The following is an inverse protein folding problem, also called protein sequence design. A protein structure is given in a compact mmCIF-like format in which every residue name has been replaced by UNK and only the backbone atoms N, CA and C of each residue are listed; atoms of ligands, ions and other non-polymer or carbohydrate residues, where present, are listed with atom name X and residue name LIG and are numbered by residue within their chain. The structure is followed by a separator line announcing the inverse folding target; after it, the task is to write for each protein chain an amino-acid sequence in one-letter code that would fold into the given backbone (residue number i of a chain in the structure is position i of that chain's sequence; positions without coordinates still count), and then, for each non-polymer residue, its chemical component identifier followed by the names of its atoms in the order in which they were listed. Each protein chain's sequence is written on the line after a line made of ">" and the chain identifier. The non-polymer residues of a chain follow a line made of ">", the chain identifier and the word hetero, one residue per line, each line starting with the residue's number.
data_IF_928782088384
#
_entry.id   IF_928782088384
#
_cell.length_a   1.000
_cell.length_b   1.000
_cell.length_c   1.000
_cell.angle_alpha   90.00
_cell.angle_beta   90.00
_cell.angle_gamma   90.00
#
_symmetry.space_group_name_H-M   'P 1'
#
loop_
_entity.id
_entity.type
_entity.pdbx_description
1 polymer ?
#
# COMPACT_ATOMS: atom_id res chain seq x y z
N UNK A 1 -4.21 12.45 1.84
CA UNK A 1 -3.45 12.19 0.74
C UNK A 1 -2.17 13.61 0.69
N UNK A 2 -1.93 14.55 1.65
CA UNK A 2 -1.17 15.60 1.86
C UNK A 2 0.14 14.76 2.11
N UNK A 3 0.19 13.70 3.03
CA UNK A 3 1.27 13.03 3.44
C UNK A 3 1.92 12.71 2.00
N UNK A 4 1.11 11.68 0.96
CA UNK A 4 1.99 10.95 -0.20
C UNK A 4 2.39 12.29 -1.00
N UNK A 5 1.75 13.72 -1.04
CA UNK A 5 2.10 14.65 -2.04
C UNK A 5 3.65 14.99 -1.58
N UNK A 6 3.69 15.08 -0.28
CA UNK A 6 5.23 15.68 0.80
C UNK A 6 6.06 14.66 -0.05
N UNK A 7 5.45 13.68 0.99
CA UNK A 7 6.65 12.29 1.03
C UNK A 7 7.19 12.13 -0.52
N UNK A 8 6.53 12.32 -1.66
CA UNK A 8 6.49 11.42 -2.82
C UNK A 8 6.76 12.90 -3.78
N UNK A 9 6.94 13.73 -3.28
CA UNK A 9 7.32 15.09 -4.61
C UNK A 9 6.38 15.39 -5.49
N UNK A 10 4.97 14.97 -5.38
CA UNK A 10 3.90 14.42 -6.26
C UNK A 10 3.74 15.87 -6.63
N UNK A 11 3.20 16.98 -7.79
CA UNK A 11 3.34 17.52 -8.59
C UNK A 11 1.85 18.03 -8.20
N UNK A 12 1.77 19.28 -7.84
CA UNK A 12 0.36 19.92 -7.01
C UNK A 12 -0.53 19.83 -7.99
N UNK A 13 -0.77 19.85 -9.41
CA UNK A 13 -1.53 19.84 -10.66
C UNK A 13 -2.02 18.58 -10.41
N UNK A 14 -1.40 17.64 -10.04
CA UNK A 14 -2.46 16.03 -10.03
C UNK A 14 -3.19 15.95 -8.73
N UNK A 15 -4.43 15.67 -9.01
CA UNK A 15 -5.66 15.90 -8.70
C UNK A 15 -5.64 14.94 -7.24
N UNK A 16 -6.22 15.53 -6.34
CA UNK A 16 -6.75 14.86 -4.67
C UNK A 16 -7.35 13.46 -5.31
N UNK A 17 -8.38 13.40 -6.22
CA UNK A 17 -9.22 12.71 -6.25
C UNK A 17 -8.24 11.43 -6.78
N UNK A 18 -7.68 11.51 -7.82
CA UNK A 18 -6.59 10.80 -8.56
C UNK A 18 -5.80 9.91 -7.98
N UNK A 19 -5.14 11.11 -6.26
CA UNK A 19 -4.19 10.05 -5.19
C UNK A 19 -5.08 9.33 -4.87
N UNK A 20 -6.57 9.90 -4.42
CA UNK A 20 -7.21 9.00 -3.55
C UNK A 20 -7.93 7.76 -4.16
N UNK A 21 -8.13 7.65 -5.75
CA UNK A 21 -8.39 6.48 -5.45
C UNK A 21 -7.05 5.25 -6.21
N UNK A 22 -6.15 5.71 -6.18
CA UNK A 22 -4.93 5.11 -6.23
C UNK A 22 -4.77 4.47 -4.61
N UNK A 23 -4.78 5.34 -3.91
CA UNK A 23 -4.38 4.55 -2.45
C UNK A 23 -5.66 3.82 -2.33
N UNK A 24 -6.50 4.11 -2.50
CA UNK A 24 -8.32 2.76 -2.07
C UNK A 24 -8.06 1.99 -2.84
N UNK A 25 -7.45 1.72 -4.07
CA UNK A 25 -7.13 0.53 -4.70
C UNK A 25 -6.48 -0.25 -4.49
N UNK A 26 -5.06 0.20 -3.60
CA UNK A 26 -4.06 -0.28 -2.95
C UNK A 26 -4.52 -0.40 -1.58
N UNK A 27 -5.14 0.04 -0.76
CA UNK A 27 -6.11 -0.92 0.19
C UNK A 27 -6.70 -1.93 -0.06
N UNK A 28 -7.56 -1.67 -1.40
CA UNK A 28 -8.18 -3.01 -1.62
C UNK A 28 -7.84 -3.93 -2.08
N UNK A 29 -6.66 -4.15 -2.59
CA UNK A 29 -5.54 -5.17 -3.32
C UNK A 29 -4.90 -5.66 -2.44
N UNK A 30 -4.28 -5.05 -1.35
CA UNK A 30 -3.50 -5.30 -0.16
C UNK A 30 -4.39 -6.05 0.96
N UNK A 31 -5.86 -5.51 1.49
CA UNK A 31 -6.15 -6.29 1.80
C UNK A 31 -6.80 -7.65 1.57
N UNK A 32 -7.16 -7.80 0.28
CA UNK A 32 -7.52 -8.95 -0.11
C UNK A 32 -6.45 -9.61 -0.39
N UNK A 33 -5.09 -9.75 -0.28
CA UNK A 33 -4.16 -10.30 -0.41
C UNK A 33 -3.68 -11.05 0.87
N UNK A 34 -3.84 -9.66 1.86
CA UNK A 34 -3.89 -10.35 3.53
C UNK A 34 -4.48 -11.07 3.76
N UNK A 35 -6.06 -11.01 3.28
CA UNK A 35 -6.91 -11.47 4.02
C UNK A 35 -8.15 -10.98 5.01
N UNK A 36 -6.91 -9.81 5.75
CA UNK A 36 -7.85 -8.90 6.44
C UNK A 36 -7.85 -7.66 6.44
N UNK A 37 -8.36 -6.86 6.99
CA UNK A 37 -7.93 -5.14 7.06
C UNK A 37 -6.95 -4.88 7.94
N UNK A 38 -6.20 -3.88 7.24
CA UNK A 38 -4.88 -3.51 8.03
C UNK A 38 -5.22 -2.45 8.27
N UNK A 39 -4.21 -2.20 10.20
CA UNK A 39 -4.29 -0.77 10.32
C UNK A 39 -3.43 0.32 9.92
N UNK A 40 -3.68 0.74 8.53
CA UNK A 40 -2.65 1.88 8.32
C UNK A 40 -2.04 3.01 8.72
N UNK A 41 -3.21 3.33 9.85
CA UNK A 41 -2.70 4.27 10.48
C UNK A 41 -1.86 4.54 11.54
N UNK A 42 -2.25 3.16 12.19
CA UNK A 42 -0.65 2.79 13.49
C UNK A 42 -0.14 2.07 13.03
N UNK A 43 -0.24 1.40 12.24
CA UNK A 43 1.03 0.57 11.75
C UNK A 43 1.87 0.97 10.50
N UNK A 44 3.46 1.20 10.67
CA UNK A 44 3.90 2.32 9.54
C UNK A 44 4.66 1.58 8.46
N UNK A 45 4.63 0.25 8.95
CA UNK A 45 5.25 -0.77 7.88
C UNK A 45 3.97 -1.28 6.62
N UNK A 46 2.83 -0.83 6.90
CA UNK A 46 1.88 -1.08 5.86
C UNK A 46 1.68 -0.16 5.30
N UNK A 47 1.37 1.04 6.35
CA UNK A 47 1.81 2.45 5.85
C UNK A 47 2.58 2.76 4.63
N UNK A 48 3.70 2.26 4.44
CA UNK A 48 4.69 2.35 4.25
C UNK A 48 4.78 1.65 2.61
N UNK A 49 4.29 0.46 2.87
CA UNK A 49 4.07 -0.09 1.22
C UNK A 49 2.96 0.35 0.82
N UNK A 50 1.70 0.79 1.23
CA UNK A 50 1.00 1.76 0.70
C UNK A 50 1.49 2.95 0.04
N UNK A 51 2.43 3.41 0.31
CA UNK A 51 2.79 4.83 0.20
C UNK A 51 3.61 4.77 -1.38
N UNK A 52 4.36 3.10 -1.26
CA UNK A 52 5.32 2.65 -2.67
C UNK A 52 4.60 1.89 -3.45
N UNK A 53 3.29 1.31 -3.05
CA UNK A 53 2.08 1.19 -4.19
C UNK A 53 1.69 2.26 -5.22
N UNK A 54 1.54 3.16 -4.65
CA UNK A 54 1.18 4.73 -5.01
C UNK A 54 2.15 5.03 -5.72
N UNK A 55 3.51 5.19 -5.58
CA UNK A 55 4.18 5.49 -6.48
C UNK A 55 4.16 4.81 -7.54
N UNK A 56 4.33 3.31 -7.55
CA UNK A 56 4.96 2.12 -8.85
C UNK A 56 3.32 2.74 -9.79
N UNK A 57 2.38 2.41 -8.69
CA UNK A 57 0.98 2.47 -9.72
C UNK A 57 0.90 3.53 -10.69
N UNK A 58 1.33 5.14 -9.97
CA UNK A 58 1.57 6.20 -11.04
C UNK A 58 2.33 6.48 -11.45
N UNK A 59 3.30 5.30 -12.14
CA UNK A 59 4.26 5.58 -12.84
C UNK A 59 4.02 4.29 -13.92
N UNK A 60 2.93 3.97 -13.74
CA UNK A 60 2.91 2.66 -14.75
C UNK A 60 3.98 1.35 -14.35
N UNK A 61 4.11 1.53 -13.32
CA UNK A 61 5.40 0.30 -12.98
C UNK A 61 4.97 -0.69 -11.81
N UNK A 62 3.65 -1.28 -11.78
CA UNK A 62 3.00 -1.80 -10.92
C UNK A 62 3.55 -3.21 -10.95
N UNK A 63 3.78 -3.52 -11.73
CA UNK A 63 3.94 -5.20 -12.33
C UNK A 63 5.43 -5.53 -11.50
N UNK A 64 6.87 -4.51 -11.60
CA UNK A 64 7.70 -3.77 -10.91
C UNK A 64 7.86 -3.78 -9.13
N UNK A 65 6.57 -2.89 -9.07
CA UNK A 65 6.45 -3.16 -7.53
C UNK A 65 5.68 -5.19 -6.97
N UNK A 66 5.26 -5.39 -7.65
CA UNK A 66 4.20 -6.89 -7.17
C UNK A 66 5.77 -7.73 -6.98
N UNK A 67 6.89 -7.90 -7.67
CA UNK A 67 8.12 -8.29 -7.94
C UNK A 67 8.94 -7.86 -6.76
N UNK A 68 8.95 -6.53 -6.81
CA UNK A 68 10.34 -6.26 -6.16
C UNK A 68 9.50 -6.15 -4.67
N UNK A 69 8.39 -5.60 -3.94
CA UNK A 69 7.77 -5.58 -2.97
C UNK A 69 7.01 -6.97 -2.56
N UNK A 70 7.48 -8.08 -3.25
CA UNK A 70 6.40 -9.56 -2.67
C UNK A 70 6.60 -10.19 -1.83
N UNK A 71 8.25 -9.42 -1.33
CA UNK A 71 8.63 -10.26 0.31
C UNK A 71 8.08 -9.34 1.42
N UNK A 72 7.57 -8.13 1.17
CA UNK A 72 7.10 -7.33 1.92
C UNK A 72 5.69 -7.47 2.37
N UNK A 73 5.02 -7.58 1.02
CA UNK A 73 3.61 -8.67 1.14
C UNK A 73 3.55 -9.98 1.99
N UNK A 74 4.56 -10.75 1.87
CA UNK A 74 4.33 -11.74 2.59
C UNK A 74 4.63 -11.42 3.67
N UNK A 75 5.41 -11.29 4.30
CA UNK A 75 5.39 -10.18 6.11
C UNK A 75 4.16 -9.69 6.25
N UNK A 76 3.51 -9.09 5.82
CA UNK A 76 2.25 -8.61 6.28
C UNK A 76 1.25 -9.88 6.46
N UNK A 77 1.18 -10.49 4.88
CA UNK A 77 0.48 -11.55 5.36
C UNK A 77 0.52 -12.61 6.96
N UNK A 78 1.67 -12.44 7.13
CA UNK A 78 2.46 -13.10 8.08
C UNK A 78 1.49 -13.06 9.47
N UNK A 79 2.42 -11.28 9.53
CA UNK A 79 2.02 -10.44 10.60
C UNK A 79 0.46 -10.54 11.06
N UNK A 80 -0.50 -10.22 9.69
CA UNK A 80 -2.20 -10.06 9.85
C UNK A 80 -2.42 -11.61 10.14
N UNK A 81 -1.80 -13.15 9.90
CA UNK A 81 -2.37 -13.69 10.12
C UNK A 81 -1.93 -15.09 11.17
N UNK A 82 -1.16 -14.32 12.15
CA UNK A 82 -0.32 -15.10 12.84
C UNK A 82 -1.58 -15.52 13.92
N UNK A 83 -2.26 -14.75 14.48
CA UNK A 83 -2.92 -15.37 15.50
C UNK A 83 -4.03 -16.59 14.75
N UNK A 84 -4.33 -16.62 13.31
CA UNK A 84 -4.93 -17.19 13.07
C UNK A 84 -4.29 -18.62 12.59
N UNK A 85 -2.75 -18.52 12.54
CA UNK A 85 -1.90 -20.21 12.26
C UNK A 85 -2.26 -20.81 13.63
N UNK A 86 -2.52 -19.60 14.93
CA UNK A 86 -2.36 -20.50 16.36
C UNK A 86 -3.44 -21.38 16.64
N UNK A 87 -4.86 -21.05 15.93
CA UNK A 87 -6.32 -21.28 16.03
C UNK A 87 -6.61 -22.87 15.44
#
# INVERSE_FOLDING_TARGET
>A
MQEIRDEQNVPYFVKDETILTIVKEAIYDTNAKVGKEIDYINDLTARSFIKSYYLYASTFRLAEFREIYAGDLYDLQIKYNKDSDLS
#
